data_IF_140903097215
#
_entry.id   IF_140903097215
#
_cell.length_a   1.000
_cell.length_b   1.000
_cell.length_c   1.000
_cell.angle_alpha   90.00
_cell.angle_beta   90.00
_cell.angle_gamma   90.00
#
_symmetry.space_group_name_H-M   'P 1'
#
loop_
_entity.id
_entity.type
_entity.pdbx_description
1 polymer ?
#
# COMPACT_ATOMS: atom_id res chain seq x y z
N UNK A 1 -6.27 2.11 -21.23
CA UNK A 1 -4.57 2.82 -20.91
C UNK A 1 -5.06 3.91 -19.88
N UNK A 2 -3.73 4.02 -18.93
CA UNK A 2 -3.54 4.73 -18.46
C UNK A 2 -3.96 4.25 -16.89
N UNK A 3 -4.23 4.89 -15.66
CA UNK A 3 -4.12 3.87 -14.43
C UNK A 3 -5.36 2.74 -13.85
N UNK A 4 -5.05 2.11 -14.10
CA UNK A 4 -5.19 0.72 -12.98
C UNK A 4 -5.17 0.20 -11.75
N UNK A 5 -6.19 -0.08 -10.97
CA UNK A 5 -6.03 -0.89 -9.47
C UNK A 5 -6.37 -2.02 -9.87
N UNK A 6 -5.45 -3.03 -9.14
CA UNK A 6 -5.42 -4.86 -9.10
C UNK A 6 -5.18 -4.58 -7.57
N UNK A 7 -5.82 -5.76 -6.91
CA UNK A 7 -5.93 -5.81 -5.90
C UNK A 7 -4.80 -6.79 -5.45
N UNK A 8 -3.33 -6.51 -4.66
CA UNK A 8 -2.27 -7.08 -4.59
C UNK A 8 -2.02 -8.74 -3.98
N UNK A 9 -2.75 -9.36 -3.43
CA UNK A 9 -2.81 -10.43 -2.75
C UNK A 9 -2.41 -11.27 -3.80
N UNK A 10 -2.48 -11.56 -5.25
CA UNK A 10 -2.26 -12.48 -5.70
C UNK A 10 -0.41 -12.48 -6.83
N UNK A 11 0.14 -10.65 -6.11
CA UNK A 11 1.11 -10.50 -6.85
C UNK A 11 2.07 -10.02 -5.68
N UNK A 12 2.83 -11.09 -4.88
CA UNK A 12 3.97 -10.96 -3.45
C UNK A 12 5.03 -10.30 -4.37
N UNK A 13 5.25 -10.49 -5.39
CA UNK A 13 7.05 -10.51 -5.68
C UNK A 13 6.81 -8.66 -6.12
N UNK A 14 5.67 -8.51 -6.79
CA UNK A 14 5.84 -7.10 -7.64
C UNK A 14 4.89 -5.77 -5.84
N UNK A 15 4.59 -6.69 -5.02
CA UNK A 15 4.47 -6.14 -3.87
C UNK A 15 5.69 -5.88 -2.81
N UNK A 16 6.33 -6.80 -2.89
CA UNK A 16 7.43 -6.66 -2.38
C UNK A 16 8.24 -5.98 -2.68
N UNK A 17 8.50 -5.51 -3.92
CA UNK A 17 9.63 -4.85 -5.01
C UNK A 17 8.58 -3.35 -4.22
N UNK A 18 7.80 -2.67 -4.32
CA UNK A 18 7.43 -1.95 -3.90
C UNK A 18 7.45 -1.31 -2.80
N UNK A 19 7.01 -2.48 -1.64
CA UNK A 19 7.51 -2.49 -0.08
C UNK A 19 9.06 -1.85 0.11
N UNK A 20 10.18 -2.34 -0.82
CA UNK A 20 11.75 -2.45 -0.37
C UNK A 20 11.85 -1.31 -0.48
N UNK A 21 11.24 -0.76 -2.00
CA UNK A 21 11.81 0.78 -2.45
C UNK A 21 11.05 2.04 -1.53
N UNK A 22 9.62 1.77 -0.86
CA UNK A 22 9.12 2.75 -0.01
C UNK A 22 9.94 2.71 1.61
N UNK A 23 10.57 1.29 1.80
CA UNK A 23 11.44 1.42 3.17
C UNK A 23 12.75 1.89 2.75
N UNK A 24 13.37 1.58 1.54
CA UNK A 24 14.40 1.97 0.94
C UNK A 24 14.20 3.72 1.30
N UNK A 25 13.40 4.09 0.74
CA UNK A 25 13.37 5.42 0.67
C UNK A 25 12.62 6.27 2.41
N UNK A 26 12.50 6.02 2.95
CA UNK A 26 12.34 5.91 4.79
C UNK A 26 13.48 5.65 5.38
N UNK A 27 14.65 5.13 4.78
CA UNK A 27 15.74 4.59 5.67
C UNK A 27 16.53 5.66 5.18
N UNK A 28 16.62 6.25 4.01
CA UNK A 28 17.24 7.51 3.45
C UNK A 28 17.08 8.64 3.68
N UNK A 29 15.74 9.10 4.45
CA UNK A 29 15.48 9.93 4.83
C UNK A 29 15.85 9.90 6.27
N UNK A 30 15.73 9.14 6.73
CA UNK A 30 15.81 8.98 8.60
C UNK A 30 16.82 7.31 8.64
N UNK A 31 17.93 6.71 8.86
CA UNK A 31 18.38 5.82 9.16
C UNK A 31 17.90 5.22 10.21
N UNK A 32 17.08 5.54 11.38
CA UNK A 32 16.68 5.46 12.46
C UNK A 32 15.45 4.41 12.18
N UNK A 33 14.83 4.77 11.11
CA UNK A 33 13.61 3.72 10.40
C UNK A 33 14.23 2.46 10.54
N UNK A 34 15.07 1.93 10.05
CA UNK A 34 15.65 1.01 9.52
C UNK A 34 15.62 -0.18 11.00
N UNK A 35 15.71 -0.05 12.45
CA UNK A 35 15.09 -0.91 13.61
C UNK A 35 13.68 -0.59 13.88
N UNK A 36 13.06 0.33 13.28
CA UNK A 36 11.17 0.79 13.53
C UNK A 36 11.03 -0.69 12.44
N UNK A 37 11.48 -0.70 11.38
CA UNK A 37 11.11 -1.73 10.07
C UNK A 37 11.24 -3.08 10.50
N UNK A 38 11.89 -3.31 10.99
CA UNK A 38 13.00 -4.34 11.54
C UNK A 38 11.50 -4.81 12.61
N UNK A 39 11.34 -4.22 13.51
CA UNK A 39 10.35 -4.26 14.05
C UNK A 39 8.71 -4.55 13.55
N UNK A 40 8.62 -4.02 12.50
CA UNK A 40 7.31 -4.19 11.89
C UNK A 40 7.06 -5.48 10.78
N UNK A 41 8.30 -6.22 11.32
CA UNK A 41 8.07 -7.54 10.20
C UNK A 41 7.90 -7.83 8.90
N UNK A 42 8.16 -7.15 7.99
CA UNK A 42 7.80 -6.80 6.87
C UNK A 42 7.89 -8.20 6.38
N UNK A 43 8.83 -8.73 6.35
CA UNK A 43 9.17 -10.61 5.60
C UNK A 43 8.23 -11.13 5.86
N UNK A 44 7.30 -11.09 7.33
CA UNK A 44 6.15 -11.50 7.37
C UNK A 44 4.71 -11.08 6.81
N UNK A 45 4.83 -9.96 7.00
CA UNK A 45 3.70 -9.19 5.94
C UNK A 45 3.48 -9.53 4.85
N UNK A 46 5.06 -9.68 3.95
CA UNK A 46 4.66 -9.88 2.75
C UNK A 46 4.08 -11.78 2.40
N UNK A 47 4.36 -12.20 3.24
CA UNK A 47 3.76 -13.84 3.49
C UNK A 47 2.23 -14.20 3.67
N UNK A 48 1.60 -12.97 4.26
CA UNK A 48 1.01 -13.22 4.70
C UNK A 48 -0.20 -11.69 4.91
N UNK A 49 -0.12 -11.18 3.72
CA UNK A 49 -0.63 -10.06 3.27
C UNK A 49 -2.22 -9.93 3.53
N UNK A 50 -3.02 -11.08 3.51
CA UNK A 50 -4.23 -11.38 3.71
C UNK A 50 -5.03 -10.87 5.15
N UNK A 51 -3.72 -11.37 5.81
CA UNK A 51 -4.15 -11.44 7.37
C UNK A 51 -4.22 -10.05 7.80
N UNK A 52 -3.19 -9.13 7.16
CA UNK A 52 -3.10 -7.60 7.53
C UNK A 52 -3.98 -6.87 6.79
N UNK A 53 -4.57 -7.05 5.87
CA UNK A 53 -5.12 -6.26 4.54
C UNK A 53 -6.00 -6.92 3.83
N UNK A 54 -6.42 -7.90 4.16
CA UNK A 54 -7.32 -8.95 3.62
C UNK A 54 -8.97 -8.32 3.77
N UNK A 55 -9.86 -8.94 3.12
CA UNK A 55 -11.23 -8.73 3.07
C UNK A 55 -11.93 -9.32 4.36
N UNK A 56 -12.94 -8.72 5.05
CA UNK A 56 -13.63 -7.68 4.43
C UNK A 56 -13.03 -6.23 4.75
N UNK A 57 -12.90 -6.84 5.41
CA UNK A 57 -11.83 -5.09 6.70
C UNK A 57 -10.91 -4.16 6.00
N UNK A 58 -10.10 -5.13 5.41
CA UNK A 58 -8.61 -4.32 4.74
C UNK A 58 -8.46 -4.18 3.29
N UNK A 59 -7.87 -3.78 2.82
CA UNK A 59 -7.53 -3.39 1.21
C UNK A 59 -6.35 -2.95 0.92
N UNK A 60 -5.72 -3.91 0.09
CA UNK A 60 -4.25 -3.46 -0.65
C UNK A 60 -4.72 -3.51 -1.85
N UNK A 61 -3.91 -2.55 -2.64
CA UNK A 61 -3.97 -2.15 -3.92
C UNK A 61 -2.64 -2.07 -4.38
N UNK A 62 -2.44 -2.49 -5.72
CA UNK A 62 -1.12 -2.31 -6.63
C UNK A 62 -1.76 -1.27 -7.98
N UNK A 63 -0.99 -0.14 -7.94
CA UNK A 63 -1.13 0.71 -9.49
C UNK A 63 -0.27 0.38 -10.46
N UNK A 64 -1.13 0.76 -11.51
CA UNK A 64 -0.10 0.32 -12.74
C UNK A 64 -0.72 1.48 -13.71
N UNK A 65 -0.18 2.19 -14.11
CA UNK A 65 -0.35 3.05 -15.20
C UNK A 65 0.92 2.69 -16.18
N UNK A 66 -0.27 2.56 -17.47
CA UNK A 66 -0.13 2.46 -19.27
C UNK A 66 1.34 0.47 -18.92
N UNK A 67 0.31 -0.22 -17.63
CA UNK A 67 0.40 -1.76 -18.37
C UNK A 67 2.00 -1.24 -16.72
N UNK A 68 2.59 -0.63 -16.40
CA UNK A 68 3.35 -0.43 -15.70
C UNK A 68 3.28 -0.34 -14.40
N UNK A 69 4.16 -1.19 -13.14
CA UNK A 69 3.86 -1.08 -12.20
C UNK A 69 4.53 0.30 -11.34
N UNK A 70 3.65 0.91 -10.78
CA UNK A 70 3.60 2.40 -10.59
C UNK A 70 3.59 2.86 -9.22
N UNK A 71 2.66 2.05 -8.58
CA UNK A 71 2.90 2.28 -7.03
C UNK A 71 1.63 1.23 -6.06
N UNK A 72 1.40 1.55 -4.78
CA UNK A 72 0.25 0.59 -4.23
C UNK A 72 0.35 1.54 -2.99
N UNK A 73 -0.97 0.91 -2.46
CA UNK A 73 -1.72 1.20 -0.93
C UNK A 73 -2.35 0.33 -0.13
N UNK A 74 -1.86 0.44 1.21
CA UNK A 74 -3.13 -0.30 1.99
C UNK A 74 -4.28 -0.08 2.84
N UNK A 75 -4.69 -0.26 3.40
CA UNK A 75 -6.06 -0.08 4.20
C UNK A 75 -6.04 -1.32 5.20
N UNK A 76 -6.03 -1.40 6.47
CA UNK A 76 -5.82 -2.05 7.73
C UNK A 76 -7.17 -1.31 8.73
N UNK A 77 -7.47 -2.55 9.05
CA UNK A 77 -8.68 -2.52 10.36
C UNK A 77 -7.60 -2.07 11.70
N UNK A 78 -7.96 -1.17 12.16
CA UNK A 78 -7.74 -0.77 13.97
C UNK A 78 -8.78 -1.21 14.67
N UNK A 79 -9.55 -0.68 14.37
CA UNK A 79 -11.09 -1.44 15.33
C UNK A 79 -12.88 -1.37 14.81
N UNK A 80 -13.46 -1.57 15.04
CA UNK A 80 -14.95 -1.55 14.09
C UNK A 80 -15.20 -0.08 13.68
N UNK A 81 -14.69 1.03 13.76
CA UNK A 81 -15.35 2.40 13.63
C UNK A 81 -13.56 2.90 12.95
N UNK A 82 -12.64 2.68 13.16
CA UNK A 82 -11.34 3.48 12.62
C UNK A 82 -10.20 2.28 11.71
N UNK A 83 -10.03 2.81 10.97
CA UNK A 83 -9.16 2.07 9.81
C UNK A 83 -7.73 2.92 9.62
N UNK A 84 -6.55 2.50 8.75
CA UNK A 84 -5.65 3.08 8.71
C UNK A 84 -4.94 2.62 7.88
N UNK A 85 -4.59 3.83 6.75
CA UNK A 85 -4.03 4.09 5.62
C UNK A 85 -2.48 3.82 5.53
N UNK A 86 -1.62 2.65 5.01
CA UNK A 86 -0.66 2.30 5.00
C UNK A 86 0.38 2.08 3.60
N UNK A 87 1.29 1.98 3.62
CA UNK A 87 2.16 1.26 2.73
C UNK A 87 1.94 2.12 0.87
N UNK A 88 1.41 3.77 1.44
CA UNK A 88 1.19 4.73 0.31
C UNK A 88 2.66 4.90 -0.39
N UNK A 89 2.95 4.38 -1.42
CA UNK A 89 4.19 4.54 -1.70
C UNK A 89 3.94 5.06 -3.88
N UNK A 90 4.74 6.07 -4.66
CA UNK A 90 4.53 5.93 -6.03
C UNK A 90 5.88 6.13 -6.29
N UNK A 91 6.59 5.40 -7.58
CA UNK A 91 7.36 5.30 -7.80
C UNK A 91 7.65 6.62 -8.26
N UNK A 92 9.21 7.34 -8.30
CA UNK A 92 9.54 8.43 -8.49
C UNK A 92 9.28 9.10 -10.03
N UNK A 93 9.74 7.81 -10.86
CA UNK A 93 9.41 8.15 -12.35
C UNK A 93 7.39 8.47 -12.65
N UNK A 94 6.68 7.93 -11.95
CA UNK A 94 5.32 8.40 -12.25
C UNK A 94 4.95 9.98 -11.20
N UNK A 95 5.65 10.04 -10.39
CA UNK A 95 5.14 11.05 -9.49
C UNK A 95 4.63 12.42 -10.61
N UNK A 96 4.09 13.50 -10.09
CA UNK A 96 3.31 14.19 -11.08
C UNK A 96 2.28 13.86 -11.83
N UNK A 97 1.91 12.51 -11.64
CA UNK A 97 0.93 11.88 -12.45
C UNK A 97 -0.53 12.15 -11.52
N UNK A 98 -0.66 12.56 -10.72
CA UNK A 98 -2.03 12.58 -9.21
C UNK A 98 -2.14 11.01 -9.35
N UNK A 99 -1.44 9.90 -9.13
CA UNK A 99 -1.56 8.17 -8.89
C UNK A 99 -1.88 8.41 -7.52
N UNK A 100 -1.03 8.97 -6.84
CA UNK A 100 -0.94 9.16 -5.18
C UNK A 100 -3.01 9.35 -4.51
N UNK A 101 -3.01 10.83 -5.41
CA UNK A 101 -4.36 11.39 -4.87
C UNK A 101 -5.32 10.15 -4.97
N UNK A 102 -5.13 9.59 -6.29
CA UNK A 102 -6.22 8.61 -6.76
C UNK A 102 -6.45 7.10 -6.08
N UNK A 103 -4.88 6.73 -6.03
CA UNK A 103 -5.18 6.02 -4.58
C UNK A 103 -5.31 5.95 -3.08
N UNK A 104 -5.10 7.61 -2.96
CA UNK A 104 -6.28 7.75 -1.51
C UNK A 104 -7.61 7.98 -1.42
N UNK A 105 -7.88 8.52 -2.93
CA UNK A 105 -9.32 8.29 -3.55
C UNK A 105 -10.07 7.27 -3.32
N UNK A 106 -9.43 6.07 -3.52
CA UNK A 106 -9.89 4.76 -3.78
C UNK A 106 -10.34 4.24 -2.58
N UNK A 107 -9.22 4.62 -1.98
CA UNK A 107 -8.92 4.00 -0.17
C UNK A 107 -9.90 4.43 0.59
N UNK A 108 -10.30 5.77 0.28
CA UNK A 108 -11.48 6.65 1.29
C UNK A 108 -12.77 6.03 0.46
N UNK A 109 -12.43 5.95 -0.36
CA UNK A 109 -14.01 5.29 -0.79
C UNK A 109 -14.38 4.02 -0.20
N UNK A 110 -13.50 2.99 -0.84
CA UNK A 110 -13.79 1.25 0.28
C UNK A 110 -13.52 1.35 1.35
N UNK A 111 -13.17 2.42 2.51
CA UNK A 111 -13.50 2.49 3.51
C UNK A 111 -14.99 2.87 4.26
N UNK A 112 -15.30 3.64 3.43
CA UNK A 112 -16.72 4.14 3.43
C UNK A 112 -17.51 2.88 3.17
N UNK A 113 -17.37 2.24 1.86
CA UNK A 113 -18.27 1.07 1.96
C UNK A 113 -18.26 0.29 2.94
N UNK A 114 -16.86 0.06 3.58
CA UNK A 114 -17.04 -0.94 4.40
C UNK A 114 -17.45 -0.48 5.61
N UNK A 115 -17.73 0.63 5.94
CA UNK A 115 -18.48 1.23 7.25
C UNK A 115 -17.65 2.06 8.30
N UNK A 116 -16.24 2.51 8.27
CA UNK A 116 -15.55 2.96 8.60
C UNK A 116 -16.46 4.67 8.46
N UNK A 117 -15.68 4.82 9.71
CA UNK A 117 -16.10 6.94 10.29
C UNK A 117 -15.41 7.81 9.89
#
# INVERSE_FOLDING_TARGET
MGLNFVPAYGFPSETGELFREYTDMLIAGDPSFKEYLVIQDYDEELKHLEGKYGFPYGRLYLAYYDGELAGCIGLRKIDGQNCEMKRLYVRSQFRGKRIGTQLIQRIIEDARQIGYS
#
